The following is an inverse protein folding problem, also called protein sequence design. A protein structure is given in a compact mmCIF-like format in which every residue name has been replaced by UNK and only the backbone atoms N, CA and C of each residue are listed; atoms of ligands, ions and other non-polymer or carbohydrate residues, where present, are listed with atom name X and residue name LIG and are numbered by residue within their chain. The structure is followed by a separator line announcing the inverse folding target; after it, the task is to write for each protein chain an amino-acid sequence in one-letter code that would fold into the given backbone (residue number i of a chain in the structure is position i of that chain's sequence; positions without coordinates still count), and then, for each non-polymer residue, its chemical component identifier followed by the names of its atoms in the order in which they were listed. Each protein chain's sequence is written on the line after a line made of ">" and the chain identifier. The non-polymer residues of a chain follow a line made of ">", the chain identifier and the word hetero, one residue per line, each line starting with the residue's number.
data_IF_951917256653
#
_entry.id   IF_951917256653
#
_cell.length_a   1.000
_cell.length_b   1.000
_cell.length_c   1.000
_cell.angle_alpha   90.00
_cell.angle_beta   90.00
_cell.angle_gamma   90.00
#
_symmetry.space_group_name_H-M   'P 1'
#
loop_
_entity.id
_entity.type
_entity.pdbx_description
1 polymer ?
#
# COMPACT_ATOMS: atom_id res chain seq x y z
N UNK A 1 42.85 -33.89 -0.95
CA UNK A 1 42.85 -32.80 0.66
C UNK A 1 41.40 -31.47 0.94
N UNK A 2 41.07 -32.28 2.12
CA UNK A 2 39.26 -32.04 2.49
C UNK A 2 39.90 -30.27 2.59
N UNK A 3 39.07 -29.82 2.29
CA UNK A 3 38.80 -28.18 2.88
C UNK A 3 38.23 -27.67 3.88
N UNK A 4 39.11 -27.43 4.71
CA UNK A 4 38.34 -26.76 6.04
C UNK A 4 37.83 -25.49 5.42
N UNK A 5 36.51 -25.42 5.63
CA UNK A 5 35.70 -24.50 5.86
C UNK A 5 35.84 -23.53 7.22
N UNK A 6 36.31 -22.47 6.66
CA UNK A 6 36.72 -21.73 7.90
C UNK A 6 35.54 -21.56 8.98
N UNK A 7 35.44 -21.99 10.08
CA UNK A 7 34.28 -21.67 11.16
C UNK A 7 33.89 -20.91 11.74
N UNK A 8 33.20 -20.15 11.15
CA UNK A 8 33.17 -18.63 11.04
C UNK A 8 32.61 -18.25 12.53
N UNK A 9 33.35 -17.94 13.28
CA UNK A 9 33.17 -17.56 14.96
C UNK A 9 32.20 -16.73 14.83
N UNK A 10 31.22 -17.17 15.37
CA UNK A 10 29.68 -16.19 14.98
C UNK A 10 29.62 -16.18 16.71
N UNK A 11 29.98 -15.01 17.22
CA UNK A 11 30.12 -14.41 18.53
C UNK A 11 28.68 -14.35 18.89
N UNK A 12 28.33 -14.50 19.73
CA UNK A 12 26.45 -14.08 20.25
C UNK A 12 26.31 -12.82 20.07
N UNK A 13 26.95 -11.80 20.31
CA UNK A 13 26.62 -10.53 19.96
C UNK A 13 25.68 -10.46 18.67
N UNK A 14 26.71 -10.95 17.76
CA UNK A 14 26.41 -10.81 16.10
C UNK A 14 25.10 -11.84 15.78
N UNK A 15 24.64 -12.81 16.58
CA UNK A 15 23.44 -13.00 16.26
C UNK A 15 22.30 -12.02 16.66
N UNK A 16 23.00 -11.78 18.08
CA UNK A 16 21.85 -10.77 18.48
C UNK A 16 21.49 -9.22 17.56
N UNK A 17 22.50 -8.75 17.11
CA UNK A 17 22.52 -7.76 15.88
C UNK A 17 21.83 -8.03 15.01
N UNK A 18 22.16 -9.43 14.39
CA UNK A 18 21.25 -9.91 12.90
C UNK A 18 19.96 -9.95 13.15
N UNK A 19 19.19 -10.21 14.28
CA UNK A 19 18.21 -10.78 14.86
C UNK A 19 17.09 -9.45 14.83
N UNK A 20 17.92 -8.44 15.41
CA UNK A 20 17.37 -7.02 15.48
C UNK A 20 17.04 -6.50 14.33
N UNK A 21 18.43 -6.10 13.32
CA UNK A 21 17.95 -5.96 12.25
C UNK A 21 17.14 -6.36 11.12
N UNK A 22 17.11 -7.84 11.54
CA UNK A 22 15.33 -8.78 10.62
C UNK A 22 14.31 -8.27 10.64
N UNK A 23 14.46 -7.92 12.32
CA UNK A 23 12.80 -7.17 12.91
C UNK A 23 13.14 -5.71 12.40
N UNK A 24 14.00 -4.90 12.17
CA UNK A 24 13.66 -3.73 12.04
C UNK A 24 13.29 -4.21 10.01
N UNK A 25 14.04 -4.46 9.52
CA UNK A 25 13.49 -4.45 8.30
C UNK A 25 12.51 -4.61 7.57
N UNK A 26 11.93 -6.17 8.37
CA UNK A 26 10.24 -6.53 8.74
C UNK A 26 9.66 -5.72 8.59
N UNK A 27 9.87 -4.58 9.93
CA UNK A 27 8.98 -3.60 10.09
C UNK A 27 8.70 -2.33 8.78
N UNK A 28 10.15 -1.98 8.77
CA UNK A 28 9.93 -0.98 7.89
C UNK A 28 9.36 -1.62 6.18
N UNK A 29 9.48 -2.52 5.83
CA UNK A 29 8.75 -3.54 4.45
C UNK A 29 7.19 -3.78 4.89
N UNK A 30 7.13 -3.97 5.63
CA UNK A 30 5.39 -3.97 6.14
C UNK A 30 4.94 -2.36 6.13
N UNK A 31 5.37 -1.97 6.89
CA UNK A 31 5.20 -0.38 7.11
C UNK A 31 4.95 0.28 5.48
N UNK A 32 5.68 0.16 5.01
CA UNK A 32 5.92 0.61 2.86
C UNK A 32 4.73 0.07 2.91
N UNK A 33 4.38 -1.44 2.34
CA UNK A 33 3.46 -2.06 1.84
C UNK A 33 1.91 -1.55 2.60
N UNK A 34 2.02 -1.47 3.82
CA UNK A 34 0.59 -0.83 4.21
C UNK A 34 0.24 0.98 3.78
N UNK A 35 1.89 1.52 3.91
CA UNK A 35 1.41 2.91 3.08
C UNK A 35 0.49 2.62 1.67
N UNK A 36 1.53 2.21 0.61
CA UNK A 36 0.98 1.56 -0.29
C UNK A 36 -0.69 1.25 -0.73
N UNK A 37 -0.50 0.17 0.03
CA UNK A 37 -2.09 -0.17 0.02
C UNK A 37 -3.16 0.95 0.38
N UNK A 38 -2.78 1.86 1.37
CA UNK A 38 -3.72 3.06 2.19
C UNK A 38 -3.99 3.73 0.55
N UNK A 39 -2.32 4.43 0.09
CA UNK A 39 -2.65 5.29 -1.54
C UNK A 39 -3.89 4.89 -2.22
N UNK A 40 -3.69 2.93 -2.64
CA UNK A 40 -4.25 3.09 -3.82
C UNK A 40 -5.18 2.31 -3.23
N UNK A 41 -5.64 2.65 -2.19
CA UNK A 41 -7.31 2.61 -1.48
C UNK A 41 -8.22 3.67 -1.72
N UNK A 42 -7.29 4.63 -1.52
CA UNK A 42 -7.79 5.74 -1.59
C UNK A 42 -8.05 6.83 -2.63
N UNK A 43 -6.83 6.08 -4.18
CA UNK A 43 -6.74 6.37 -5.54
C UNK A 43 -8.43 5.85 -5.84
N UNK A 44 -8.20 4.66 -5.87
CA UNK A 44 -9.50 3.42 -6.05
C UNK A 44 -10.60 4.20 -5.54
N UNK A 45 -11.17 4.17 -4.35
CA UNK A 45 -12.19 4.56 -3.75
C UNK A 45 -12.60 5.99 -4.06
N UNK A 46 -11.79 7.22 -4.90
CA UNK A 46 -11.94 8.19 -5.59
C UNK A 46 -11.94 7.94 -7.14
N UNK A 47 -11.46 7.36 -7.30
CA UNK A 47 -11.65 6.59 -8.83
C UNK A 47 -13.60 6.13 -8.73
N UNK A 48 -13.62 5.33 -8.04
CA UNK A 48 -14.59 4.31 -7.88
C UNK A 48 -16.23 5.61 -7.66
N UNK A 49 -16.12 6.48 -6.27
CA UNK A 49 -17.09 7.78 -6.50
C UNK A 49 -17.10 8.48 -7.51
N UNK A 50 -15.97 8.85 -8.70
CA UNK A 50 -16.45 9.38 -9.91
C UNK A 50 -16.95 9.00 -10.99
N UNK A 51 -16.06 7.32 -11.07
CA UNK A 51 -16.79 6.79 -12.13
C UNK A 51 -18.71 6.27 -11.82
N UNK A 52 -18.58 5.92 -10.56
CA UNK A 52 -19.89 5.35 -9.97
C UNK A 52 -21.08 5.88 -9.82
N UNK A 53 -20.68 7.03 -8.29
CA UNK A 53 -21.45 7.84 -7.78
C UNK A 53 -21.94 9.13 -8.75
N UNK A 54 -21.12 10.28 -8.65
CA UNK A 54 -21.13 11.68 -9.87
C UNK A 54 -21.92 11.31 -10.85
N UNK A 55 -22.47 9.94 -11.84
CA UNK A 55 -22.97 9.91 -12.80
C UNK A 55 -24.46 10.07 -12.42
N UNK A 56 -24.78 9.61 -10.86
CA UNK A 56 -25.94 9.69 -10.41
C UNK A 56 -26.61 10.77 -9.46
N UNK A 57 -26.06 11.81 -9.38
CA UNK A 57 -26.26 13.20 -9.07
C UNK A 57 -26.62 13.99 -9.98
N UNK A 58 -27.60 14.64 -9.78
CA UNK A 58 -28.32 15.57 -10.95
C UNK A 58 -27.54 16.44 -10.95
N UNK A 59 -26.66 17.09 -11.94
CA UNK A 59 -25.79 18.35 -12.03
C UNK A 59 -26.49 19.29 -11.68
N UNK A 60 -27.85 19.45 -12.26
CA UNK A 60 -28.36 20.96 -12.21
C UNK A 60 -30.34 20.27 -12.35
N UNK A 61 -31.14 21.08 -11.80
CA UNK A 61 -32.42 21.37 -11.89
C UNK A 61 -32.79 22.44 -12.15
N UNK A 62 -32.88 21.69 -13.95
CA UNK A 62 -33.63 23.16 -14.28
C UNK A 62 -35.13 23.12 -15.26
N UNK A 63 -35.59 23.97 -14.77
CA UNK A 63 -37.35 23.50 -15.36
C UNK A 63 -38.44 22.31 -15.04
N UNK A 64 -37.48 21.98 -13.57
CA UNK A 64 -38.13 20.83 -13.02
C UNK A 64 -37.40 19.29 -13.39
N UNK A 65 -36.84 19.54 -14.44
CA UNK A 65 -35.93 18.40 -14.95
C UNK A 65 -34.58 18.18 -14.35
N UNK A 66 -34.39 17.08 -13.82
CA UNK A 66 -33.00 16.52 -13.49
C UNK A 66 -32.29 16.40 -14.41
N UNK A 67 -30.99 17.20 -14.55
CA UNK A 67 -30.09 16.79 -15.83
C UNK A 67 -28.29 16.03 -14.97
N UNK A 68 -28.50 14.94 -15.44
CA UNK A 68 -27.08 14.35 -15.35
C UNK A 68 -25.96 14.13 -15.89
N UNK A 69 -24.90 13.86 -15.89
CA UNK A 69 -23.34 14.52 -16.76
C UNK A 69 -23.48 12.72 -17.27
N UNK A 70 -24.32 11.79 -17.37
CA UNK A 70 -24.35 10.79 -18.45
C UNK A 70 -24.64 11.47 -19.51
N UNK A 71 -25.71 12.49 -19.32
CA UNK A 71 -26.64 12.98 -20.78
C UNK A 71 -25.84 13.62 -21.58
N UNK A 72 -23.99 14.11 -21.69
CA UNK A 72 -23.58 14.62 -22.70
C UNK A 72 -22.05 13.70 -22.81
#
# INVERSE_FOLDING_TARGET
>A
MAKDTPKKVITKKHLARIERERLQTRYILVSSIVVILLVVGFVGYGVLKEVVLQPLEPVAIVNGEKISTKEF
#
